data_IF_113928283687
#
_entry.id   IF_113928283687
#
_cell.length_a   1.000
_cell.length_b   1.000
_cell.length_c   1.000
_cell.angle_alpha   90.00
_cell.angle_beta   90.00
_cell.angle_gamma   90.00
#
_symmetry.space_group_name_H-M   'P 1'
#
loop_
_entity.id
_entity.type
_entity.pdbx_description
1 polymer ?
#
# COMPACT_ATOMS: atom_id res chain seq x y z
N UNK A 1 20.98 -13.89 -17.96
CA UNK A 1 20.26 -13.03 -18.59
C UNK A 1 20.08 -11.78 -18.02
N UNK A 2 20.40 -10.49 -18.71
CA UNK A 2 20.78 -9.14 -18.17
C UNK A 2 19.77 -8.46 -18.64
N UNK A 3 18.50 -8.42 -18.09
CA UNK A 3 17.74 -7.67 -18.70
C UNK A 3 17.58 -6.09 -18.52
N UNK A 4 18.26 -5.60 -17.89
CA UNK A 4 18.48 -4.13 -17.17
C UNK A 4 19.70 -4.17 -16.20
N UNK A 5 20.45 -2.67 -16.54
CA UNK A 5 21.64 -2.80 -16.10
C UNK A 5 21.50 -3.16 -14.37
N UNK A 6 22.12 -3.63 -13.90
CA UNK A 6 21.70 -3.98 -12.02
C UNK A 6 20.30 -5.34 -11.74
N UNK A 7 19.97 -5.57 -12.53
CA UNK A 7 18.91 -6.89 -12.72
C UNK A 7 19.53 -8.32 -13.08
N UNK A 8 19.43 -9.26 -12.08
CA UNK A 8 19.90 -10.57 -12.57
C UNK A 8 18.41 -11.49 -12.19
N UNK A 9 18.39 -12.03 -13.17
CA UNK A 9 17.85 -13.51 -13.46
C UNK A 9 18.79 -15.01 -13.42
N UNK A 10 18.04 -15.54 -12.15
CA UNK A 10 19.20 -16.58 -11.70
C UNK A 10 18.07 -17.96 -11.68
N UNK A 11 18.36 -19.25 -11.33
CA UNK A 11 17.86 -20.16 -10.90
C UNK A 11 17.10 -19.92 -9.24
N UNK A 12 17.91 -19.01 -8.52
CA UNK A 12 17.77 -18.42 -7.79
C UNK A 12 16.72 -17.44 -7.03
N UNK A 13 16.26 -16.72 -8.46
CA UNK A 13 15.30 -15.60 -8.37
C UNK A 13 15.61 -14.99 -9.17
N UNK A 14 15.16 -13.99 -9.13
CA UNK A 14 15.42 -12.26 -9.06
C UNK A 14 16.26 -11.32 -8.33
N UNK A 15 17.48 -11.10 -8.65
CA UNK A 15 18.41 -10.15 -7.62
C UNK A 15 18.13 -9.01 -8.52
N UNK A 16 17.87 -7.80 -7.73
CA UNK A 16 17.84 -6.48 -7.66
C UNK A 16 18.58 -5.29 -7.04
N UNK A 17 19.05 -4.55 -7.68
CA UNK A 17 19.49 -3.28 -6.48
C UNK A 17 18.70 -3.08 -5.25
N UNK A 18 19.46 -3.65 -4.24
CA UNK A 18 19.16 -3.11 -2.85
C UNK A 18 19.90 -1.70 -2.44
N UNK A 19 19.08 -1.28 -1.43
CA UNK A 19 19.88 0.05 -0.41
C UNK A 19 20.64 -0.88 0.77
N UNK A 20 22.16 -0.09 0.75
CA UNK A 20 23.03 -0.61 1.81
C UNK A 20 22.33 -0.14 3.19
N UNK A 21 22.28 -1.12 4.25
CA UNK A 21 21.87 -1.10 5.91
C UNK A 21 23.19 0.37 6.09
N UNK A 22 22.60 1.47 6.08
CA UNK A 22 23.51 2.70 6.60
C UNK A 22 22.59 3.07 8.02
N UNK A 23 23.68 3.15 9.20
CA UNK A 23 22.92 4.24 10.29
C UNK A 23 22.41 5.22 10.17
N UNK A 24 22.58 5.78 9.23
CA UNK A 24 22.20 7.00 8.68
C UNK A 24 20.32 7.32 8.61
N UNK A 25 19.89 5.81 8.18
CA UNK A 25 18.69 5.59 7.90
C UNK A 25 17.36 6.07 8.81
N UNK A 26 18.41 6.03 10.19
CA UNK A 26 17.71 6.00 11.53
C UNK A 26 17.60 7.34 11.57
N UNK A 27 18.17 8.29 11.39
CA UNK A 27 18.19 9.64 11.61
C UNK A 27 17.08 10.01 10.26
N UNK A 28 16.82 9.81 9.38
CA UNK A 28 15.60 10.04 8.42
C UNK A 28 14.35 9.33 9.05
N UNK A 29 14.20 8.24 9.65
CA UNK A 29 13.07 7.69 10.58
C UNK A 29 12.76 8.65 11.40
N UNK A 30 13.30 9.15 12.68
CA UNK A 30 13.54 9.90 13.42
C UNK A 30 12.91 11.08 13.09
N UNK A 31 13.57 11.69 12.03
CA UNK A 31 12.72 12.87 11.23
C UNK A 31 11.45 12.94 10.94
N UNK A 32 11.05 11.95 10.22
CA UNK A 32 9.69 11.51 9.61
C UNK A 32 9.08 11.36 11.17
N UNK A 33 9.22 10.59 12.21
CA UNK A 33 8.41 10.44 13.15
C UNK A 33 7.90 11.86 13.75
N UNK A 34 8.89 12.80 14.00
CA UNK A 34 8.82 14.16 14.88
C UNK A 34 8.23 14.49 13.83
N UNK A 35 8.36 14.50 12.36
CA UNK A 35 7.42 15.22 11.26
C UNK A 35 6.29 15.25 11.40
N UNK A 36 5.74 14.28 11.73
CA UNK A 36 4.12 13.48 11.70
C UNK A 36 3.73 13.95 12.99
N UNK A 37 5.08 14.01 14.45
CA UNK A 37 4.59 14.56 15.22
C UNK A 37 3.69 15.95 15.93
N UNK A 38 4.53 16.49 14.97
CA UNK A 38 4.69 18.16 15.14
C UNK A 38 3.34 18.27 14.05
N UNK A 39 3.25 17.85 13.06
CA UNK A 39 2.11 18.13 12.16
C UNK A 39 0.48 17.66 12.68
N UNK A 40 0.54 16.80 13.37
CA UNK A 40 -0.34 16.64 14.45
C UNK A 40 -0.90 17.28 15.71
N UNK A 41 0.32 18.46 16.01
CA UNK A 41 0.08 19.21 17.08
C UNK A 41 -0.06 20.82 16.49
N UNK A 42 0.32 20.73 14.92
CA UNK A 42 0.02 22.12 14.38
C UNK A 42 -1.47 21.52 14.09
N UNK A 43 -2.15 20.70 13.47
CA UNK A 43 -3.23 20.45 12.90
C UNK A 43 -4.22 20.76 14.49
N UNK A 44 -3.80 19.59 15.56
CA UNK A 44 -4.75 19.89 16.76
C UNK A 44 -4.26 21.77 17.55
N UNK A 45 -3.45 22.40 17.20
CA UNK A 45 -3.50 24.04 17.33
C UNK A 45 -4.80 24.69 16.69
N UNK A 46 -4.13 23.82 15.57
CA UNK A 46 -4.86 25.42 14.29
C UNK A 46 -6.70 24.76 14.48
N UNK A 47 -7.14 23.82 14.57
CA UNK A 47 -8.31 23.78 15.31
C UNK A 47 -9.14 24.51 16.15
N UNK A 48 -8.30 24.37 17.46
CA UNK A 48 -8.66 25.30 18.36
C UNK A 48 -8.74 26.78 18.47
N UNK A 49 -7.64 26.70 17.45
CA UNK A 49 -7.82 28.93 16.88
C UNK A 49 -9.00 28.89 16.05
N UNK A 50 -8.85 27.75 15.08
CA UNK A 50 -10.28 27.74 14.18
C UNK A 50 -11.33 28.44 14.88
N UNK A 51 -11.85 27.32 16.17
CA UNK A 51 -12.82 27.44 16.76
C UNK A 51 -12.75 28.44 17.72
N UNK A 52 -12.03 29.51 17.89
CA UNK A 52 -11.58 30.58 19.13
C UNK A 52 -11.72 31.95 17.82
N UNK A 53 -11.28 31.79 17.00
CA UNK A 53 -11.40 33.01 16.06
C UNK A 53 -11.61 32.94 14.61
N UNK A 54 -12.32 32.11 14.18
CA UNK A 54 -12.89 31.78 12.84
C UNK A 54 -12.06 31.89 11.77
N UNK A 55 -10.12 32.16 12.10
CA UNK A 55 -9.49 31.99 11.08
C UNK A 55 -9.08 30.52 10.65
N UNK A 56 -9.30 30.39 9.05
CA UNK A 56 -8.56 28.69 8.37
C UNK A 56 -7.60 28.89 8.70
N UNK A 57 -6.48 27.97 9.24
CA UNK A 57 -4.93 28.00 8.61
C UNK A 57 -5.08 26.62 7.40
N UNK A 58 -3.68 27.29 6.89
CA UNK A 58 -3.64 26.67 5.90
C UNK A 58 -2.55 24.70 6.23
N UNK A 59 -3.56 24.21 7.21
CA UNK A 59 -2.72 22.81 8.34
C UNK A 59 -2.18 21.81 6.81
N UNK A 60 -3.10 21.61 5.92
CA UNK A 60 -2.59 20.17 4.85
C UNK A 60 -1.62 20.74 4.50
N UNK A 61 -1.19 22.00 3.68
CA UNK A 61 0.36 22.38 3.31
C UNK A 61 1.68 22.39 4.35
N UNK A 62 1.42 22.93 5.89
CA UNK A 62 2.44 23.35 6.77
C UNK A 62 2.67 21.56 7.20
N UNK A 63 1.71 20.79 7.21
CA UNK A 63 1.61 19.16 7.93
C UNK A 63 2.79 18.69 6.57
N UNK A 64 2.39 18.34 5.59
CA UNK A 64 3.50 18.59 4.29
C UNK A 64 4.49 18.40 4.25
N UNK A 65 4.80 20.12 4.75
CA UNK A 65 5.99 21.22 4.42
C UNK A 65 7.17 20.22 5.72
N UNK A 66 6.56 20.16 7.31
CA UNK A 66 6.66 19.66 8.72
C UNK A 66 7.26 18.25 8.12
N UNK A 67 6.49 17.11 7.47
CA UNK A 67 6.75 15.82 7.45
C UNK A 67 7.99 16.07 6.10
N UNK A 68 7.94 16.53 5.47
CA UNK A 68 8.87 16.23 4.55
C UNK A 68 10.42 17.35 4.37
N UNK A 69 9.99 18.35 5.27
CA UNK A 69 11.43 19.14 5.68
C UNK A 69 11.96 18.65 6.55
N UNK A 70 11.15 17.78 7.91
CA UNK A 70 12.15 17.05 9.05
C UNK A 70 12.72 16.24 8.84
N UNK A 71 11.71 15.03 7.85
CA UNK A 71 12.86 14.10 7.09
C UNK A 71 13.82 13.95 5.93
N UNK A 72 13.72 15.14 5.23
CA UNK A 72 14.48 15.72 4.24
C UNK A 72 16.08 16.00 5.18
N UNK A 73 15.96 16.88 6.42
CA UNK A 73 16.88 17.32 7.23
C UNK A 73 17.45 16.00 7.77
N UNK A 74 16.57 15.12 8.48
CA UNK A 74 17.17 13.94 8.95
C UNK A 74 17.99 13.02 7.98
N UNK A 75 17.15 13.06 6.51
CA UNK A 75 18.65 12.89 5.72
C UNK A 75 19.54 12.89 5.21
N UNK A 76 19.69 14.53 5.68
CA UNK A 76 21.26 15.16 5.24
C UNK A 76 22.13 14.77 6.28
N UNK A 77 21.45 15.14 7.67
CA UNK A 77 22.05 14.71 8.54
C UNK A 77 22.31 13.11 9.09
N UNK A 78 21.93 12.08 8.21
CA UNK A 78 22.28 10.51 8.80
C UNK A 78 23.99 10.84 7.30
N UNK A 79 24.02 11.83 6.46
CA UNK A 79 25.10 11.67 5.80
C UNK A 79 24.25 11.45 4.01
N UNK A 80 23.34 11.49 4.07
CA UNK A 80 22.34 11.73 2.95
C UNK A 80 22.67 9.90 2.10
N UNK A 81 22.22 8.48 2.79
CA UNK A 81 22.42 7.62 2.76
C UNK A 81 21.68 6.90 1.44
N UNK A 82 22.50 7.41 -0.03
CA UNK A 82 21.80 6.51 -1.03
C UNK A 82 22.97 5.82 -1.79
N UNK A 83 23.79 4.94 -0.87
CA UNK A 83 24.60 3.28 -1.55
C UNK A 83 23.55 2.62 -2.00
N UNK A 84 23.20 2.56 -3.50
CA UNK A 84 22.88 1.32 -4.24
C UNK A 84 23.69 0.12 -3.94
N UNK A 85 23.33 -0.57 -3.29
CA UNK A 85 24.21 -1.96 -3.40
C UNK A 85 23.88 -3.16 -5.04
N UNK A 86 24.69 -2.87 -5.80
CA UNK A 86 24.59 -3.11 -7.16
C UNK A 86 24.54 -4.60 -6.74
N UNK A 87 24.33 -5.71 -7.45
CA UNK A 87 24.52 -6.82 -6.89
C UNK A 87 25.77 -7.66 -7.78
N UNK A 88 26.64 -7.88 -7.31
CA UNK A 88 27.81 -8.65 -8.10
C UNK A 88 27.96 -10.39 -8.50
N UNK A 89 28.42 -10.87 -9.12
CA UNK A 89 28.36 -12.14 -9.49
C UNK A 89 29.86 -12.29 -8.90
N UNK A 90 29.68 -12.86 -7.92
CA UNK A 90 31.27 -13.37 -6.63
C UNK A 90 31.08 -15.07 -6.64
N UNK A 91 31.92 -15.41 -7.76
CA UNK A 91 31.40 -16.97 -8.11
C UNK A 91 30.70 -17.35 -8.99
N UNK A 92 29.58 -18.49 -8.16
CA UNK A 92 28.59 -18.86 -8.67
C UNK A 92 27.55 -18.65 -7.90
N UNK A 93 27.46 -17.05 -6.78
CA UNK A 93 25.98 -16.81 -6.13
C UNK A 93 26.19 -15.02 -6.64
N UNK A 94 25.00 -14.01 -6.67
CA UNK A 94 24.71 -12.57 -6.21
C UNK A 94 25.42 -12.67 -4.98
N UNK A 95 26.33 -11.50 -4.53
CA UNK A 95 26.23 -10.62 -3.48
C UNK A 95 25.81 -9.26 -4.00
N UNK A 96 25.22 -9.03 -2.67
CA UNK A 96 24.73 -7.53 -2.71
C UNK A 96 23.24 -7.59 -3.48
N UNK A 97 22.34 -6.64 -3.32
CA UNK A 97 21.21 -5.93 -3.56
C UNK A 97 20.30 -7.05 -3.19
N UNK A 98 19.05 -7.55 -3.37
CA UNK A 98 17.57 -8.32 -2.81
C UNK A 98 17.66 -8.81 -3.72
N UNK A 99 17.61 -10.23 -3.45
CA UNK A 99 17.03 -11.44 -4.00
C UNK A 99 15.50 -12.22 -3.59
N UNK A 100 14.87 -11.40 -4.97
CA UNK A 100 12.99 -12.16 -4.84
C UNK A 100 13.62 -13.31 -4.93
N UNK A 101 13.17 -14.57 -4.04
CA UNK A 101 12.89 -16.12 -4.64
C UNK A 101 12.11 -16.21 -5.86
N UNK A 102 12.25 -17.44 -6.42
CA UNK A 102 10.73 -17.78 -7.56
C UNK A 102 9.91 -18.02 -7.03
N UNK A 103 9.47 -18.40 -5.64
CA UNK A 103 8.39 -19.05 -5.18
C UNK A 103 7.80 -17.11 -4.70
N UNK A 104 8.24 -16.52 -3.98
CA UNK A 104 7.63 -14.75 -3.64
C UNK A 104 7.15 -14.34 -5.51
N UNK A 105 8.21 -14.68 -6.33
CA UNK A 105 7.76 -13.76 -7.54
C UNK A 105 6.16 -14.32 -8.20
N UNK A 106 6.90 -16.09 -8.55
CA UNK A 106 5.68 -16.64 -8.60
C UNK A 106 4.34 -16.45 -7.82
N UNK A 107 4.75 -16.33 -6.67
CA UNK A 107 3.06 -16.10 -5.64
C UNK A 107 2.46 -14.60 -6.09
N UNK A 108 3.55 -14.10 -5.95
CA UNK A 108 3.42 -12.50 -6.70
C UNK A 108 2.36 -12.60 -7.69
N UNK A 109 2.72 -12.93 -9.19
CA UNK A 109 2.35 -12.63 -10.41
C UNK A 109 1.06 -13.45 -10.16
N UNK A 110 1.23 -15.12 -9.72
CA UNK A 110 -0.12 -15.11 -9.83
C UNK A 110 -1.33 -14.34 -9.20
N UNK A 111 -0.95 -14.13 -8.01
CA UNK A 111 -1.75 -13.40 -6.78
C UNK A 111 -2.18 -12.00 -7.69
N UNK A 112 -1.48 -11.38 -8.74
CA UNK A 112 -2.00 -10.47 -9.11
C UNK A 112 -2.60 -10.16 -10.45
N UNK A 113 -2.12 -11.02 -10.98
CA UNK A 113 -2.96 -11.60 -12.09
C UNK A 113 -4.70 -12.23 -12.02
N UNK A 114 -4.17 -12.98 -11.00
CA UNK A 114 -5.31 -13.55 -10.56
C UNK A 114 -6.77 -12.58 -10.22
N UNK A 115 -6.44 -11.56 -9.20
CA UNK A 115 -7.12 -10.57 -8.36
C UNK A 115 -7.35 -9.47 -9.26
N UNK A 116 -6.36 -9.33 -10.43
CA UNK A 116 -6.15 -7.96 -11.64
C UNK A 116 -7.61 -8.32 -12.47
N UNK A 117 -7.63 -8.91 -12.20
CA UNK A 117 -9.07 -9.63 -13.82
C UNK A 117 -10.64 -9.35 -12.55
N UNK A 118 -10.30 -9.62 -11.39
CA UNK A 118 -11.42 -9.33 -10.14
C UNK A 118 -12.15 -7.87 -10.10
N UNK A 119 -10.67 -7.18 -9.75
CA UNK A 119 -11.22 -5.78 -10.24
C UNK A 119 -11.35 -5.55 -11.48
N UNK A 120 -10.91 -5.87 -12.42
CA UNK A 120 -11.27 -4.91 -14.08
C UNK A 120 -12.68 -5.24 -13.89
N UNK A 121 -13.43 -6.45 -13.31
CA UNK A 121 -14.64 -6.72 -13.62
C UNK A 121 -15.69 -5.62 -12.70
N UNK A 122 -15.15 -5.70 -11.80
CA UNK A 122 -15.59 -4.63 -10.09
C UNK A 122 -15.68 -2.96 -10.96
N UNK A 123 -14.52 -2.42 -11.83
CA UNK A 123 -14.60 -1.43 -12.40
C UNK A 123 -15.42 -1.10 -13.75
N UNK A 124 -15.64 -2.17 -14.26
CA UNK A 124 -16.40 -2.41 -15.70
C UNK A 124 -17.74 -2.37 -14.99
N UNK A 125 -17.98 -3.22 -13.92
CA UNK A 125 -19.48 -3.12 -13.68
C UNK A 125 -19.70 -1.62 -13.14
N UNK A 126 -19.11 -0.73 -11.86
CA UNK A 126 -19.43 0.02 -11.54
C UNK A 126 -19.47 1.15 -12.32
N UNK A 127 -19.23 1.40 -13.52
CA UNK A 127 -18.53 2.76 -14.51
C UNK A 127 -19.60 2.14 -14.82
N UNK A 128 -20.77 1.18 -15.40
CA UNK A 128 -21.82 0.57 -16.44
C UNK A 128 -22.55 0.87 -15.54
N UNK A 129 -23.05 0.69 -14.43
CA UNK A 129 -23.93 1.10 -12.92
C UNK A 129 -24.44 2.27 -13.35
N UNK A 130 -23.59 3.57 -13.74
CA UNK A 130 -23.87 4.79 -14.03
C UNK A 130 -24.68 4.80 -15.22
N UNK A 131 -26.53 5.10 -14.45
CA UNK A 131 -27.68 5.78 -15.84
C UNK A 131 -26.84 6.42 -16.51
N UNK A 132 -27.92 5.84 -17.90
CA UNK A 132 -27.57 6.66 -19.19
C UNK A 132 -27.63 8.20 -19.37
N UNK A 133 -28.59 8.43 -18.58
CA UNK A 133 -29.24 9.70 -18.56
C UNK A 133 -28.15 10.74 -17.89
N UNK A 134 -27.33 10.19 -17.00
CA UNK A 134 -25.73 11.00 -16.26
C UNK A 134 -25.37 11.30 -17.25
N UNK A 135 -24.92 10.85 -18.45
CA UNK A 135 -23.91 10.68 -19.39
C UNK A 135 -24.37 11.31 -20.46
N UNK A 136 -25.64 11.53 -20.87
CA UNK A 136 -26.42 12.56 -21.47
C UNK A 136 -26.91 13.65 -20.94
N UNK A 137 -26.83 14.02 -19.75
CA UNK A 137 -27.19 15.20 -19.59
C UNK A 137 -25.77 15.89 -18.96
N UNK A 138 -24.60 15.50 -19.07
CA UNK A 138 -23.26 15.81 -18.88
C UNK A 138 -22.96 16.32 -20.50
N UNK A 139 -23.40 15.43 -21.33
CA UNK A 139 -22.94 15.59 -22.80
C UNK A 139 -23.71 17.07 -23.37
N UNK A 140 -24.92 17.32 -23.03
CA UNK A 140 -25.74 18.34 -23.20
C UNK A 140 -24.93 19.66 -22.58
N UNK A 141 -24.77 19.32 -21.59
CA UNK A 141 -23.82 20.46 -20.59
C UNK A 141 -22.83 20.85 -21.51
N UNK A 142 -22.19 20.53 -22.92
CA UNK A 142 -21.04 20.71 -23.81
C UNK A 142 -19.83 19.95 -23.10
N UNK A 143 -19.97 19.29 -21.98
CA UNK A 143 -18.37 18.65 -21.27
C UNK A 143 -17.85 17.59 -21.95
N UNK A 144 -16.46 18.21 -22.04
CA UNK A 144 -15.56 17.10 -22.64
C UNK A 144 -15.58 15.83 -22.06
N UNK A 145 -15.48 14.78 -23.03
CA UNK A 145 -15.63 13.04 -22.53
C UNK A 145 -14.64 13.42 -21.11
N UNK A 146 -13.44 13.41 -21.11
CA UNK A 146 -12.65 13.40 -19.85
C UNK A 146 -13.29 13.75 -18.47
N UNK A 147 -13.75 15.22 -18.83
CA UNK A 147 -14.19 16.35 -17.78
C UNK A 147 -15.58 15.45 -17.47
N UNK A 148 -16.39 14.57 -18.10
CA UNK A 148 -17.37 13.79 -18.19
C UNK A 148 -17.13 12.28 -17.85
N UNK A 149 -16.39 12.17 -17.72
CA UNK A 149 -16.07 10.80 -16.82
C UNK A 149 -15.33 11.30 -15.32
N UNK A 150 -14.50 12.02 -15.15
CA UNK A 150 -13.86 12.67 -14.19
C UNK A 150 -14.87 13.07 -12.95
N UNK A 151 -15.60 14.38 -13.09
CA UNK A 151 -16.73 15.13 -12.27
C UNK A 151 -18.12 14.32 -11.98
N UNK A 152 -18.65 13.74 -13.34
CA UNK A 152 -20.10 13.12 -12.92
C UNK A 152 -20.31 11.40 -13.13
N UNK A 153 -19.01 10.80 -13.96
CA UNK A 153 -19.45 9.73 -13.87
C UNK A 153 -18.34 8.75 -12.77
N UNK A 154 -16.99 9.05 -12.52
CA UNK A 154 -16.45 8.20 -11.81
C UNK A 154 -16.31 8.42 -9.70
N UNK A 155 -17.01 9.19 -9.98
CA UNK A 155 -17.37 10.01 -8.15
C UNK A 155 -18.91 8.90 -8.11
N UNK A 156 -19.67 8.62 -9.02
CA UNK A 156 -20.41 7.97 -9.00
C UNK A 156 -20.49 6.62 -8.70
N UNK A 157 -19.73 6.24 -9.82
CA UNK A 157 -19.04 4.56 -10.22
C UNK A 157 -18.34 4.57 -8.71
N UNK A 158 -17.42 5.12 -8.17
CA UNK A 158 -16.57 4.63 -7.26
C UNK A 158 -17.51 4.02 -5.74
N UNK A 159 -18.73 4.86 -5.82
CA UNK A 159 -19.55 4.32 -4.95
C UNK A 159 -20.09 2.93 -5.21
N UNK A 160 -20.52 2.23 -6.25
CA UNK A 160 -20.66 1.08 -6.44
C UNK A 160 -19.02 -0.33 -6.81
N UNK A 161 -18.09 0.84 -6.66
CA UNK A 161 -16.82 -0.21 -6.92
C UNK A 161 -16.08 -0.15 -5.82
N UNK A 162 -16.13 0.40 -4.50
CA UNK A 162 -15.52 0.43 -3.21
C UNK A 162 -16.23 -0.61 -2.64
N UNK A 163 -17.28 -1.10 -2.02
CA UNK A 163 -17.70 -2.33 -1.34
C UNK A 163 -17.23 -3.58 -1.51
N UNK A 164 -17.63 -3.59 -3.50
CA UNK A 164 -16.90 -5.31 -3.57
C UNK A 164 -15.17 -5.16 -3.54
N UNK A 165 -14.58 -3.75 -3.83
CA UNK A 165 -13.64 -3.97 -3.69
C UNK A 165 -12.87 -3.89 -2.21
N UNK A 166 -13.79 -3.74 -1.33
CA UNK A 166 -13.11 -4.84 0.26
C UNK A 166 -12.77 -6.29 0.19
N UNK A 167 -14.02 -6.67 -0.12
CA UNK A 167 -14.38 -7.84 -0.35
C UNK A 167 -13.04 -9.09 -1.04
N UNK A 168 -13.21 -7.82 -2.15
CA UNK A 168 -11.45 -8.55 -2.99
C UNK A 168 -10.16 -8.50 -2.03
N UNK A 169 -9.86 -7.24 -1.83
CA UNK A 169 -8.93 -7.24 -0.58
C UNK A 169 -8.33 -8.46 0.04
N UNK A 170 -9.91 -8.60 0.87
CA UNK A 170 -9.71 -9.24 2.18
C UNK A 170 -9.52 -11.03 1.60
N UNK A 171 -10.26 -11.13 0.27
CA UNK A 171 -9.75 -12.34 -0.06
C UNK A 171 -8.56 -12.51 -0.60
N UNK A 172 -7.73 -11.26 -1.07
CA UNK A 172 -6.20 -11.54 -1.39
C UNK A 172 -5.59 -11.23 0.13
N UNK A 173 -5.89 -10.93 0.59
CA UNK A 173 -4.98 -11.38 2.20
C UNK A 173 -5.29 -12.72 2.76
N UNK A 174 -6.32 -13.12 2.49
CA UNK A 174 -6.51 -14.79 2.98
C UNK A 174 -5.53 -15.93 1.84
N UNK A 175 -5.90 -15.24 0.43
CA UNK A 175 -5.14 -16.28 -0.41
C UNK A 175 -3.71 -16.36 -0.33
N UNK A 176 -3.17 -14.99 0.07
CA UNK A 176 -1.19 -14.68 0.30
C UNK A 176 -1.18 -16.43 1.49
N UNK A 177 -2.05 -16.89 1.68
CA UNK A 177 -1.38 -18.15 2.83
C UNK A 177 -1.11 -18.97 1.36
N UNK A 178 -1.71 -19.34 0.62
CA UNK A 178 -1.49 -20.49 -0.35
C UNK A 178 -0.13 -20.18 -0.82
N UNK A 179 0.46 -19.31 -0.33
CA UNK A 179 2.08 -19.54 -0.52
C UNK A 179 2.87 -21.06 0.12
N UNK A 180 2.33 -21.25 1.22
CA UNK A 180 2.58 -22.56 2.04
C UNK A 180 2.68 -23.33 0.91
N UNK A 181 1.87 -23.86 -0.10
CA UNK A 181 1.71 -24.75 -1.50
C UNK A 181 2.82 -24.75 -2.46
N UNK A 182 3.42 -23.46 -2.09
CA UNK A 182 4.81 -23.50 -3.54
C UNK A 182 5.83 -22.96 -2.05
N UNK A 183 5.98 -23.80 -1.17
CA UNK A 183 6.95 -23.68 -0.27
C UNK A 183 7.73 -22.23 -0.02
N UNK A 184 6.98 -21.30 0.02
CA UNK A 184 7.40 -19.96 0.16
C UNK A 184 7.03 -19.55 2.18
N UNK A 185 8.42 -19.30 2.41
CA UNK A 185 7.71 -19.22 4.32
C UNK A 185 7.10 -18.24 4.59
N UNK A 186 5.80 -17.79 4.30
CA UNK A 186 4.68 -17.49 5.18
C UNK A 186 4.49 -17.72 6.55
N UNK A 187 3.63 -16.35 7.68
CA UNK A 187 3.53 -16.76 8.70
C UNK A 187 2.63 -18.00 8.94
N UNK A 188 1.83 -18.72 7.91
CA UNK A 188 1.94 -20.13 8.34
C UNK A 188 2.15 -21.03 8.23
N UNK A 189 3.63 -20.77 7.25
CA UNK A 189 4.58 -22.12 7.31
C UNK A 189 5.51 -21.87 8.31
N UNK A 190 5.54 -20.80 8.82
CA UNK A 190 6.78 -20.65 10.40
C UNK A 190 5.75 -20.65 11.04
N UNK A 191 4.72 -20.86 11.88
CA UNK A 191 3.65 -21.01 12.61
C UNK A 191 3.51 -22.57 12.86
N UNK A 192 3.14 -23.32 11.85
CA UNK A 192 3.43 -24.65 10.95
C UNK A 192 4.73 -25.25 11.60
N UNK A 193 5.54 -24.82 11.23
CA UNK A 193 7.43 -25.57 11.65
C UNK A 193 7.61 -25.60 13.52
N UNK A 194 6.85 -24.21 14.22
CA UNK A 194 7.48 -23.49 15.09
C UNK A 194 6.40 -24.77 16.11
N UNK A 195 5.01 -24.66 15.44
CA UNK A 195 3.95 -25.64 16.08
C UNK A 195 4.51 -27.35 16.26
N UNK A 196 5.40 -28.10 14.71
CA UNK A 196 5.63 -29.11 15.16
C UNK A 196 7.05 -29.41 15.90
N UNK A 197 7.62 -28.13 16.14
CA UNK A 197 9.08 -28.07 17.19
C UNK A 197 8.63 -28.17 18.88
N UNK A 198 8.03 -27.32 19.24
CA UNK A 198 7.14 -27.15 20.19
C UNK A 198 6.11 -27.80 20.98
N UNK A 199 4.95 -28.20 19.97
CA UNK A 199 4.05 -28.95 20.34
C UNK A 199 2.96 -28.02 20.89
N UNK A 200 3.12 -26.54 20.53
CA UNK A 200 1.88 -25.64 21.22
C UNK A 200 1.14 -25.05 20.00
N UNK A 201 0.29 -26.04 19.67
CA UNK A 201 -0.97 -25.85 18.63
C UNK A 201 -1.99 -24.41 18.79
N UNK A 202 -1.97 -24.58 20.05
CA UNK A 202 -3.19 -23.00 20.38
C UNK A 202 -2.73 -21.96 20.23
N UNK A 203 -1.36 -21.72 20.82
CA UNK A 203 -0.70 -20.52 20.49
C UNK A 203 -0.50 -20.19 19.43
N UNK A 204 0.29 -21.43 18.71
CA UNK A 204 0.35 -21.24 17.24
C UNK A 204 -0.74 -20.33 16.14
N UNK A 205 -2.15 -21.25 16.53
CA UNK A 205 -3.38 -20.83 15.69
C UNK A 205 -3.67 -19.43 16.58
N UNK A 206 -3.33 -18.78 17.81
CA UNK A 206 -4.01 -17.67 17.74
C UNK A 206 -3.36 -16.60 17.44
N UNK A 207 -1.52 -17.23 16.99
CA UNK A 207 -0.52 -16.29 16.52
C UNK A 207 -1.40 -16.17 15.09
N UNK A 208 -1.68 -16.96 14.39
CA UNK A 208 -2.42 -16.86 12.67
C UNK A 208 -3.40 -16.06 13.00
N UNK A 209 -4.30 -16.42 13.56
CA UNK A 209 -5.58 -15.72 14.03
C UNK A 209 -5.41 -14.64 14.27
N UNK A 210 -4.66 -13.99 15.28
CA UNK A 210 -4.53 -12.75 15.55
C UNK A 210 -3.72 -12.10 14.44
N UNK A 211 -2.98 -12.06 13.66
CA UNK A 211 -2.26 -11.22 12.40
C UNK A 211 -3.33 -10.82 11.42
N UNK A 212 -3.65 -12.28 10.56
CA UNK A 212 -4.98 -12.03 10.07
C UNK A 212 -6.29 -11.14 9.98
N UNK A 213 -6.18 -11.49 11.22
CA UNK A 213 -7.63 -10.68 11.87
C UNK A 213 -7.28 -8.50 12.08
N UNK A 214 -5.76 -8.99 12.36
CA UNK A 214 -4.92 -7.25 12.57
C UNK A 214 -5.33 -6.47 11.15
N UNK A 215 -4.55 -7.59 9.97
CA UNK A 215 -4.50 -6.80 8.58
C UNK A 215 -6.07 -6.83 8.20
N UNK A 216 -6.87 -7.73 8.14
CA UNK A 216 -8.26 -7.81 7.85
C UNK A 216 -9.32 -6.30 8.75
N UNK A 217 -9.24 -6.16 9.72
CA UNK A 217 -9.53 -5.16 10.50
C UNK A 217 -9.10 -3.64 9.70
N UNK A 218 -7.54 -3.45 9.62
CA UNK A 218 -6.72 -2.65 9.01
C UNK A 218 -7.53 -2.28 8.13
N UNK A 219 -7.66 -2.99 7.07
CA UNK A 219 -8.32 -3.03 5.51
C UNK A 219 -9.57 -2.24 5.62
N UNK A 220 -10.64 -2.84 6.88
CA UNK A 220 -11.67 -2.82 6.83
C UNK A 220 -12.03 -1.34 7.38
N UNK A 221 -11.14 -0.59 8.30
CA UNK A 221 -11.60 0.38 8.90
C UNK A 221 -11.47 1.35 7.59
N UNK A 222 -9.75 1.36 7.28
CA UNK A 222 -9.50 1.90 5.92
C UNK A 222 -10.68 2.44 4.88
N UNK A 223 -10.64 0.95 4.26
CA UNK A 223 -12.20 1.04 3.44
C UNK A 223 -13.28 1.72 3.73
N UNK A 224 -13.80 1.38 4.94
CA UNK A 224 -14.94 1.56 5.40
C UNK A 224 -14.65 3.43 5.77
N UNK A 225 -13.70 4.01 6.05
CA UNK A 225 -13.67 5.36 6.15
C UNK A 225 -13.47 6.05 4.61
N UNK A 226 -12.72 5.58 3.82
CA UNK A 226 -12.42 5.88 2.24
C UNK A 226 -14.26 5.81 1.93
N UNK A 227 -14.94 4.68 1.97
CA UNK A 227 -16.51 4.59 1.83
C UNK A 227 -17.07 5.92 2.34
N UNK A 228 -16.94 6.07 3.63
CA UNK A 228 -17.82 7.39 3.84
C UNK A 228 -17.39 8.45 3.43
N UNK A 229 -16.15 8.56 3.15
CA UNK A 229 -15.54 9.94 2.08
C UNK A 229 -15.78 10.27 0.93
N UNK A 230 -16.83 9.25 0.14
CA UNK A 230 -16.80 9.09 -1.17
C UNK A 230 -18.65 9.28 -0.98
N UNK A 231 -19.39 8.91 -0.40
CA UNK A 231 -20.56 9.42 0.20
C UNK A 231 -20.76 10.55 0.36
N UNK A 232 -21.51 11.11 -0.93
CA UNK A 232 -22.69 12.11 -1.63
C UNK A 232 -23.52 12.33 -0.17
N UNK A 233 -23.61 13.68 0.97
CA UNK A 233 -24.38 13.82 1.40
C UNK A 233 -25.50 14.33 0.36
N UNK A 234 -26.81 13.34 0.25
CA UNK A 234 -27.77 14.05 -0.60
C UNK A 234 -28.88 14.58 0.04
N UNK A 235 -28.60 16.14 0.12
CA UNK A 235 -29.36 17.29 0.64
C UNK A 235 -30.70 17.35 0.07
#
# INVERSE_FOLDING_TARGET
MHPLPGVFISNRGITIPGFTDHAGFDYLVWGLLLGVALSLGVAHYAKRRQEKTGQRMHTGRMSVALILGLSLLGWVLGGAPIALELPQLKGFNFVGGVTLSPEFVALLVGLVMYTSAFVAEIVRSGIQAVSRGQWEAAGALGLRRNLVLRLVILPQALRVIVPPMTSTYLNLVKNSSLAVAIGYPDIVSVVNTTLNQTGQAIEGIMIIMGAYLTVSLSISVFMNWYNRHIALVER
#
